data_IF_929562308272
#
_entry.id   IF_929562308272
#
_cell.length_a   1.000
_cell.length_b   1.000
_cell.length_c   1.000
_cell.angle_alpha   90.00
_cell.angle_beta   90.00
_cell.angle_gamma   90.00
#
_symmetry.space_group_name_H-M   'P 1'
#
loop_
_entity.id
_entity.type
_entity.pdbx_description
1 polymer ?
#
# COMPACT_ATOMS: atom_id res chain seq x y z
N UNK A 1 -24.99 -32.44 -24.63
CA UNK A 1 -25.93 -32.02 -23.65
C UNK A 1 -24.56 -31.38 -22.46
N UNK A 2 -23.56 -30.63 -22.64
CA UNK A 2 -22.52 -29.83 -22.00
C UNK A 2 -23.21 -28.50 -20.70
N UNK A 3 -22.95 -29.49 -19.48
CA UNK A 3 -23.09 -28.49 -18.55
C UNK A 3 -21.58 -27.89 -18.36
N UNK A 4 -21.31 -26.48 -18.88
CA UNK A 4 -20.01 -26.02 -18.48
C UNK A 4 -20.49 -25.40 -16.80
N UNK A 5 -20.19 -26.01 -16.42
CA UNK A 5 -20.16 -25.20 -14.41
C UNK A 5 -19.37 -24.42 -14.07
N UNK A 6 -19.81 -22.75 -14.35
CA UNK A 6 -19.28 -21.68 -14.13
C UNK A 6 -18.78 -21.72 -12.70
N UNK A 7 -18.16 -22.01 -12.32
CA UNK A 7 -17.01 -21.78 -11.35
C UNK A 7 -16.88 -20.19 -10.70
N UNK A 8 -17.94 -20.16 -10.06
CA UNK A 8 -17.91 -18.67 -9.71
C UNK A 8 -16.41 -18.49 -8.75
N UNK A 9 -15.59 -17.61 -9.14
CA UNK A 9 -14.60 -17.26 -9.11
C UNK A 9 -14.68 -16.88 -7.59
N UNK A 10 -14.61 -17.26 -6.50
CA UNK A 10 -14.85 -17.08 -4.76
C UNK A 10 -13.54 -15.71 -4.77
N UNK A 11 -13.55 -14.52 -5.08
CA UNK A 11 -13.14 -13.38 -5.18
C UNK A 11 -12.67 -13.02 -3.47
N UNK A 12 -11.42 -13.69 -3.04
CA UNK A 12 -10.84 -13.50 -1.84
C UNK A 12 -11.37 -12.21 -1.36
N UNK A 13 -11.53 -11.66 -0.13
CA UNK A 13 -11.77 -10.11 0.24
C UNK A 13 -10.36 -9.63 -0.07
N UNK A 14 -10.42 -7.79 -0.43
CA UNK A 14 -9.26 -7.62 -0.99
C UNK A 14 -8.63 -7.31 0.23
N UNK A 15 -7.04 -7.12 0.16
CA UNK A 15 -6.07 -6.87 1.06
C UNK A 15 -6.65 -5.68 2.02
N UNK A 16 -6.76 -5.48 3.51
CA UNK A 16 -6.38 -4.86 4.40
C UNK A 16 -5.43 -3.41 4.87
N UNK A 17 -5.46 -3.12 3.49
CA UNK A 17 -4.25 -1.53 3.65
C UNK A 17 -4.20 -1.07 4.78
N UNK A 18 -5.31 -0.46 4.97
CA UNK A 18 -5.79 0.00 6.49
C UNK A 18 -4.96 -0.86 7.89
N UNK A 19 -4.70 -1.66 7.66
CA UNK A 19 -4.16 -2.82 8.63
C UNK A 19 -2.83 -2.48 8.77
N UNK A 20 -2.49 -2.91 7.05
CA UNK A 20 -0.96 -3.05 6.38
C UNK A 20 -0.25 -2.02 7.05
N UNK A 21 -1.11 -0.41 7.10
CA UNK A 21 -0.30 1.05 7.13
C UNK A 21 -0.02 0.83 8.76
N UNK A 22 -1.02 0.47 9.61
CA UNK A 22 -1.35 0.38 10.77
C UNK A 22 0.01 0.02 11.40
N UNK A 23 0.51 -1.29 11.45
CA UNK A 23 1.22 -1.89 11.12
C UNK A 23 3.05 -1.29 10.56
N UNK A 24 2.85 -1.14 9.66
CA UNK A 24 4.27 -0.38 8.87
C UNK A 24 4.42 1.20 10.36
N UNK A 25 3.42 1.59 10.79
CA UNK A 25 3.59 2.73 11.64
C UNK A 25 4.36 2.40 13.19
N UNK A 26 4.82 0.96 12.92
CA UNK A 26 5.45 0.62 14.81
C UNK A 26 6.84 -0.06 14.34
N UNK A 27 7.09 0.52 13.10
CA UNK A 27 8.41 -0.22 12.40
C UNK A 27 9.06 1.04 11.88
N UNK A 28 8.29 2.22 11.53
CA UNK A 28 9.36 3.24 10.38
C UNK A 28 9.31 4.38 11.20
N UNK A 29 9.08 5.27 12.61
CA UNK A 29 9.46 6.06 13.36
C UNK A 29 10.57 5.53 13.84
N UNK A 30 11.86 6.39 13.84
CA UNK A 30 13.16 5.73 14.40
C UNK A 30 13.15 5.71 15.80
N UNK A 31 12.45 6.17 16.36
CA UNK A 31 11.91 6.91 17.93
C UNK A 31 11.35 5.80 18.59
N UNK A 32 10.39 4.62 17.34
CA UNK A 32 9.44 3.86 17.75
C UNK A 32 10.04 2.58 17.62
N UNK A 33 10.92 1.95 16.85
CA UNK A 33 11.40 0.76 16.05
C UNK A 33 12.35 0.08 17.49
N UNK A 34 11.47 -1.04 17.61
CA UNK A 34 12.24 -1.65 18.90
C UNK A 34 13.49 -2.34 18.65
N UNK A 35 14.20 -2.50 19.72
CA UNK A 35 15.83 -3.07 19.60
C UNK A 35 15.82 -4.35 20.27
N UNK A 36 14.64 -5.03 20.85
CA UNK A 36 14.50 -6.06 21.15
C UNK A 36 14.46 -7.33 20.52
N UNK A 37 15.14 -8.32 20.53
CA UNK A 37 15.10 -9.32 19.96
C UNK A 37 13.69 -10.18 19.12
N UNK A 38 13.18 -10.20 20.45
CA UNK A 38 11.79 -10.94 20.17
C UNK A 38 10.64 -10.36 19.81
N UNK A 39 10.60 -8.63 20.27
CA UNK A 39 9.53 -7.95 19.07
C UNK A 39 9.98 -7.87 17.68
N UNK A 40 11.45 -7.87 17.40
CA UNK A 40 12.07 -7.17 15.69
C UNK A 40 11.52 -9.03 15.18
N UNK A 41 11.65 -9.86 15.70
CA UNK A 41 11.45 -10.77 15.25
C UNK A 41 10.12 -11.25 14.57
N UNK A 42 9.06 -10.53 15.66
CA UNK A 42 7.29 -10.53 15.51
C UNK A 42 7.20 -9.59 14.53
N UNK A 43 7.60 -8.99 14.49
CA UNK A 43 7.49 -7.39 13.09
C UNK A 43 8.26 -8.01 11.61
N UNK A 44 9.14 -8.60 12.33
CA UNK A 44 9.42 -9.12 10.86
C UNK A 44 8.78 -10.27 10.25
N UNK A 45 8.02 -10.72 11.42
CA UNK A 45 7.20 -11.69 10.87
C UNK A 45 6.12 -11.50 9.97
N UNK A 46 5.47 -10.19 11.22
CA UNK A 46 4.07 -9.80 10.23
C UNK A 46 4.60 -9.07 9.21
N UNK A 47 5.45 -8.40 8.60
CA UNK A 47 5.84 -7.83 7.62
C UNK A 47 6.13 -8.54 6.65
N UNK A 48 7.04 -9.77 7.24
CA UNK A 48 6.78 -10.75 5.70
C UNK A 48 5.56 -11.42 5.25
N UNK A 49 4.62 -11.40 6.30
CA UNK A 49 3.31 -12.11 6.28
C UNK A 49 2.09 -10.81 5.51
N UNK A 50 2.24 -9.61 5.58
CA UNK A 50 1.47 -8.47 5.17
C UNK A 50 2.29 -8.74 3.76
N UNK A 51 3.63 -8.47 3.40
CA UNK A 51 4.29 -8.67 1.96
C UNK A 51 3.93 -10.38 1.07
N UNK A 52 3.24 -11.28 1.58
CA UNK A 52 3.31 -12.22 1.01
C UNK A 52 1.35 -12.44 1.11
N UNK A 53 0.92 -11.52 1.38
CA UNK A 53 -0.79 -11.41 0.67
C UNK A 53 -0.42 -10.23 -0.34
N UNK A 54 -0.02 -9.15 -0.31
CA UNK A 54 -0.32 -7.90 -1.23
C UNK A 54 0.04 -8.19 -2.06
N UNK A 55 1.39 -9.32 -2.38
CA UNK A 55 2.28 -9.07 -3.56
C UNK A 55 1.81 -10.06 -4.95
N UNK A 56 0.65 -11.23 -4.50
CA UNK A 56 -0.17 -11.84 -5.39
C UNK A 56 -1.21 -10.83 -5.64
N UNK A 57 -1.84 -9.72 -4.48
CA UNK A 57 -3.04 -9.45 -5.64
C UNK A 57 -2.39 -8.25 -6.29
N UNK A 58 -1.38 -7.83 -5.83
CA UNK A 58 -0.75 -6.20 -6.77
C UNK A 58 -0.38 -7.20 -8.14
N UNK A 59 0.28 -8.27 -8.49
CA UNK A 59 0.59 -9.64 -9.53
C UNK A 59 -1.06 -9.19 -10.66
N UNK A 60 -2.20 -9.56 -9.36
CA UNK A 60 -3.17 -9.75 -10.43
C UNK A 60 -3.95 -8.54 -10.77
N UNK A 61 -4.45 -7.54 -9.99
CA UNK A 61 -4.66 -6.21 -10.31
C UNK A 61 -3.88 -5.80 -11.71
N UNK A 62 -2.10 -5.90 -11.80
CA UNK A 62 -1.71 -5.77 -12.93
C UNK A 62 -1.81 -6.18 -14.11
N UNK A 63 -2.02 -7.63 -14.15
CA UNK A 63 -2.22 -8.16 -15.07
C UNK A 63 -3.48 -8.24 -16.10
N UNK A 64 -4.12 -7.60 -15.44
CA UNK A 64 -5.85 -6.66 -15.35
C UNK A 64 -5.61 -5.41 -16.63
N UNK A 65 -4.54 -4.56 -16.67
CA UNK A 65 -4.24 -3.53 -17.25
C UNK A 65 -3.27 -3.36 -18.75
N UNK A 66 -3.59 -2.48 -19.43
CA UNK A 66 -2.60 -2.94 -20.60
C UNK A 66 -1.00 -2.83 -20.41
N UNK A 67 -0.86 -3.25 -20.86
CA UNK A 67 0.78 -3.78 -21.36
C UNK A 67 2.21 -2.60 -20.97
N UNK A 68 1.03 -1.45 -21.33
CA UNK A 68 2.04 -0.27 -21.88
C UNK A 68 1.88 0.94 -20.67
N UNK A 69 0.58 0.41 -19.89
CA UNK A 69 0.11 1.18 -18.77
C UNK A 69 1.63 1.39 -17.11
N UNK A 70 1.98 3.00 -17.70
CA UNK A 70 3.17 3.05 -16.38
C UNK A 70 2.44 2.57 -14.80
N UNK A 71 1.63 2.84 -13.95
CA UNK A 71 1.51 2.42 -13.08
C UNK A 71 1.68 0.65 -12.95
N UNK A 72 1.06 -0.04 -14.05
CA UNK A 72 1.30 -1.38 -14.11
C UNK A 72 2.58 -2.00 -13.57
N UNK A 73 3.38 -0.85 -14.57
CA UNK A 73 4.95 -1.35 -15.12
C UNK A 73 5.59 -0.99 -13.37
N UNK A 74 5.58 0.30 -13.03
CA UNK A 74 5.94 0.75 -11.80
C UNK A 74 5.68 -0.31 -10.33
N UNK A 75 4.25 -0.70 -10.43
CA UNK A 75 3.97 -1.65 -9.20
C UNK A 75 4.54 -3.06 -9.58
N UNK A 76 4.89 -3.60 -10.49
CA UNK A 76 5.78 -4.53 -10.50
C UNK A 76 7.22 -4.41 -10.25
N UNK A 77 7.72 -3.29 -10.18
CA UNK A 77 8.94 -3.39 -10.47
C UNK A 77 9.32 -3.35 -8.88
N UNK A 78 8.02 -2.69 -8.08
CA UNK A 78 8.18 -2.42 -6.47
C UNK A 78 7.76 -3.87 -5.88
N UNK A 79 6.99 -4.97 -6.61
CA UNK A 79 6.77 -6.38 -6.52
C UNK A 79 8.23 -6.95 -6.33
N UNK A 80 9.08 -6.81 -7.43
CA UNK A 80 10.40 -7.70 -7.63
C UNK A 80 10.86 -7.34 -6.32
N UNK A 81 11.31 -5.66 -6.26
CA UNK A 81 12.35 -5.34 -4.94
C UNK A 81 11.71 -6.02 -3.83
N UNK A 82 10.87 -5.84 -3.38
CA UNK A 82 9.82 -6.81 -2.18
C UNK A 82 10.38 -7.65 -2.44
N UNK A 83 10.26 -9.12 -3.12
CA UNK A 83 11.08 -10.21 -3.06
C UNK A 83 12.13 -10.50 -2.73
N UNK A 84 13.01 -9.86 -3.84
CA UNK A 84 14.44 -9.53 -3.22
C UNK A 84 14.82 -9.22 -1.59
N UNK A 85 14.11 -8.45 -1.33
CA UNK A 85 14.00 -8.45 0.34
C UNK A 85 13.81 -8.94 1.43
N UNK A 86 12.73 -10.13 1.01
CA UNK A 86 11.87 -11.20 1.78
C UNK A 86 12.96 -12.47 1.65
N UNK A 87 13.55 -12.49 0.57
CA UNK A 87 15.23 -13.54 0.38
C UNK A 87 15.94 -12.92 0.92
N UNK A 88 16.69 -12.01 1.59
CA UNK A 88 17.42 -11.43 1.87
C UNK A 88 17.45 -11.77 3.48
N UNK A 89 18.23 -12.20 3.88
CA UNK A 89 18.96 -12.65 5.44
C UNK A 89 19.58 -11.13 6.03
N UNK A 90 18.76 -11.12 6.97
CA UNK A 90 19.64 -9.90 8.10
C UNK A 90 21.07 -10.63 8.54
N UNK A 91 21.75 -8.88 8.39
CA UNK A 91 22.97 -9.65 9.10
C UNK A 91 23.23 -10.19 10.48
N UNK A 92 24.22 -10.37 11.33
CA UNK A 92 24.16 -10.59 12.33
C UNK A 92 24.53 -9.68 13.51
N UNK A 93 24.27 -8.72 13.06
CA UNK A 93 24.64 -7.18 14.41
C UNK A 93 22.75 -7.32 14.61
N UNK A 94 22.68 -6.73 15.74
CA UNK A 94 21.58 -6.06 16.23
C UNK A 94 20.69 -4.83 15.29
N UNK A 95 21.66 -4.00 14.91
CA UNK A 95 21.39 -3.13 14.18
C UNK A 95 20.92 -3.83 12.37
N UNK A 96 21.53 -4.73 12.23
CA UNK A 96 21.16 -5.60 11.36
C UNK A 96 19.77 -5.61 10.71
N UNK A 97 19.69 -6.44 12.36
CA UNK A 97 17.98 -7.05 11.89
C UNK A 97 16.97 -5.34 12.03
N UNK A 98 17.20 -4.84 12.90
CA UNK A 98 16.50 -3.41 13.37
C UNK A 98 16.55 -2.42 11.92
N UNK A 99 17.60 -2.82 10.71
CA UNK A 99 17.71 -2.23 9.30
C UNK A 99 16.63 -3.33 8.31
N UNK A 100 17.16 -4.50 8.54
CA UNK A 100 15.97 -5.41 7.93
C UNK A 100 14.36 -5.48 7.68
N UNK A 101 14.07 -5.01 8.94
CA UNK A 101 12.54 -4.94 8.88
C UNK A 101 11.91 -3.48 8.66
N UNK A 102 13.09 -2.47 8.95
CA UNK A 102 12.07 -1.73 7.96
C UNK A 102 12.83 -1.49 6.77
N UNK A 103 13.64 -1.71 6.19
CA UNK A 103 13.21 -1.99 4.82
C UNK A 103 12.09 -3.38 4.13
N UNK A 104 11.59 -4.03 4.85
CA UNK A 104 10.40 -4.66 4.63
C UNK A 104 9.34 -3.64 5.13
N UNK A 105 9.28 -2.82 5.61
CA UNK A 105 8.14 -2.18 6.13
C UNK A 105 8.16 -1.08 4.86
N UNK A 106 9.15 -0.36 4.78
CA UNK A 106 9.01 0.52 3.40
C UNK A 106 8.55 -0.13 2.19
N UNK A 107 9.14 -1.42 1.96
CA UNK A 107 8.61 -2.15 0.71
C UNK A 107 6.76 -2.46 0.93
N UNK A 108 6.77 -2.61 1.98
CA UNK A 108 4.97 -2.92 2.48
C UNK A 108 4.16 -1.67 2.40
N UNK A 109 4.80 -0.64 2.75
CA UNK A 109 4.42 0.61 2.48
C UNK A 109 4.18 0.93 1.55
N UNK A 110 5.50 0.93 0.32
CA UNK A 110 4.76 0.92 -1.23
C UNK A 110 4.10 0.47 -1.73
N UNK A 111 4.14 -0.86 -1.56
CA UNK A 111 3.17 -1.72 -2.14
C UNK A 111 1.91 -1.38 -1.72
N UNK A 112 1.30 -1.03 -0.84
CA UNK A 112 -0.31 -0.53 0.12
C UNK A 112 -0.43 0.96 -1.10
N UNK A 113 0.50 1.63 -1.97
CA UNK A 113 0.53 2.64 -2.28
C UNK A 113 0.26 2.67 -3.71
N UNK A 114 1.09 1.52 -4.39
CA UNK A 114 0.69 0.62 -5.86
C UNK A 114 -0.61 0.40 -5.94
N UNK A 115 -1.01 -0.36 -4.67
CA UNK A 115 -2.33 -1.38 -4.94
C UNK A 115 -3.60 -0.56 -4.51
N UNK A 116 -3.26 0.73 -4.23
CA UNK A 116 -4.42 1.79 -4.09
C UNK A 116 -4.15 2.43 -5.70
N UNK A 117 -3.13 2.77 -5.82
CA UNK A 117 -3.58 3.10 -7.41
C UNK A 117 -3.60 2.22 -8.30
N UNK A 118 -3.45 0.87 -8.09
CA UNK A 118 -3.40 0.18 -9.35
C UNK A 118 -5.36 -0.18 -9.65
N UNK A 119 -5.87 -0.46 -8.03
CA UNK A 119 -7.62 -0.64 -7.86
C UNK A 119 -8.03 0.68 -8.31
N UNK A 120 -8.09 2.03 -7.99
CA UNK A 120 -8.17 2.94 -8.74
C UNK A 120 -9.01 3.94 -6.94
N UNK A 121 -8.43 2.84 -6.05
CA UNK A 121 -8.82 3.11 -4.92
C UNK A 121 -8.19 4.90 -4.37
N UNK A 122 -9.41 5.70 -3.79
CA UNK A 122 -8.26 7.24 -3.77
C UNK A 122 -8.67 7.09 -2.46
N UNK A 123 -7.56 7.70 -1.89
CA UNK A 123 -8.09 7.93 -0.17
C UNK A 123 -8.43 9.22 0.04
N UNK A 124 -8.77 9.88 1.09
CA UNK A 124 -9.93 11.10 1.28
C UNK A 124 -8.29 11.77 2.01
N UNK A 125 -7.61 12.82 1.49
CA UNK A 125 -6.95 13.51 2.23
C UNK A 125 -6.89 14.14 3.30
N UNK A 126 -8.17 14.31 3.79
CA UNK A 126 -8.98 15.15 4.85
C UNK A 126 -8.89 14.16 6.35
N UNK A 127 -9.75 13.00 5.96
CA UNK A 127 -9.78 12.14 7.18
C UNK A 127 -8.76 10.82 7.05
N UNK A 128 -8.35 10.35 5.47
CA UNK A 128 -7.19 9.11 5.52
C UNK A 128 -8.01 7.92 5.40
N UNK A 129 -9.37 8.02 4.60
CA UNK A 129 -10.46 7.19 4.60
C UNK A 129 -10.66 6.71 3.06
N UNK A 130 -10.70 5.47 2.72
CA UNK A 130 -10.86 5.25 1.16
C UNK A 130 -12.25 6.30 0.70
N UNK A 131 -12.11 6.44 -0.49
CA UNK A 131 -12.76 7.17 -1.62
C UNK A 131 -13.50 5.99 -2.38
N UNK A 132 -14.61 5.57 -1.99
CA UNK A 132 -15.09 4.21 -3.45
C UNK A 132 -15.55 4.85 -4.19
N UNK A 133 -15.73 4.13 -5.26
CA UNK A 133 -16.32 4.34 -6.80
C UNK A 133 -17.76 5.06 -6.82
N UNK A 134 -17.89 5.91 -7.24
CA UNK A 134 -19.16 6.68 -7.11
C UNK A 134 -19.66 7.95 -5.77
N UNK A 135 -19.26 8.08 -5.01
CA UNK A 135 -18.63 8.56 -3.86
C UNK A 135 -18.64 10.08 -4.39
N UNK A 136 -18.88 11.00 -3.41
CA UNK A 136 -19.01 12.54 -4.43
C UNK A 136 -17.59 13.21 -3.57
N UNK A 137 -16.95 13.56 -4.36
CA UNK A 137 -15.45 14.25 -4.14
C UNK A 137 -15.45 15.41 -4.88
N UNK A 138 -14.24 16.40 -4.02
CA UNK A 138 -13.89 17.66 -4.54
C UNK A 138 -12.08 17.62 -4.72
N UNK A 139 -11.50 18.47 -5.33
CA UNK A 139 -10.09 18.42 -5.55
C UNK A 139 -9.60 19.02 -3.91
N UNK A 140 -8.50 18.44 -3.57
CA UNK A 140 -7.42 19.23 -2.53
C UNK A 140 -6.78 20.23 -2.97
N UNK A 141 -7.20 21.15 -3.53
CA UNK A 141 -6.16 22.38 -3.68
C UNK A 141 -5.56 23.33 -2.92
N UNK A 142 -4.75 23.10 -2.34
CA UNK A 142 -3.60 24.21 -2.19
C UNK A 142 -3.25 24.94 -3.51
N UNK A 143 -3.32 26.16 -3.81
CA UNK A 143 -2.48 26.38 -4.94
C UNK A 143 -1.22 26.90 -5.03
N UNK A 144 -0.56 25.95 -5.57
CA UNK A 144 0.92 26.41 -6.32
C UNK A 144 1.02 26.96 -7.07
N UNK A 145 1.67 28.55 -7.43
CA UNK A 145 2.16 28.69 -7.68
C UNK A 145 2.76 28.62 -9.27
N UNK A 146 3.25 27.29 -9.58
CA UNK A 146 4.11 26.45 -10.21
C UNK A 146 3.29 26.04 -11.64
N UNK A 147 1.65 26.06 -12.06
CA UNK A 147 1.55 25.81 -13.05
C UNK A 147 1.36 24.50 -13.55
N UNK A 148 1.81 23.26 -13.27
CA UNK A 148 1.68 22.33 -12.95
C UNK A 148 0.67 21.40 -12.70
N UNK A 149 0.21 21.02 -14.11
CA UNK A 149 -1.47 19.92 -13.19
C UNK A 149 -0.64 18.79 -12.74
N UNK A 150 -0.48 18.85 -11.53
CA UNK A 150 -0.71 17.65 -10.61
C UNK A 150 -2.02 17.57 -10.06
N UNK A 151 -2.21 16.22 -10.57
CA UNK A 151 -3.49 15.52 -10.03
C UNK A 151 -3.78 15.82 -8.18
N UNK A 152 -4.01 17.18 -7.64
CA UNK A 152 -3.88 17.34 -6.49
C UNK A 152 -5.10 16.75 -6.28
N UNK A 153 -4.91 15.48 -4.70
CA UNK A 153 -5.60 14.47 -4.88
C UNK A 153 -7.01 15.00 -4.00
N UNK A 154 -7.96 13.63 -3.96
CA UNK A 154 -8.99 14.16 -3.72
C UNK A 154 -9.86 14.11 -1.81
N UNK A 155 -10.85 14.88 -1.76
CA UNK A 155 -11.46 14.70 -0.35
C UNK A 155 -12.88 14.17 -0.64
N UNK A 156 -13.53 13.23 0.32
CA UNK A 156 -14.61 13.39 0.35
C UNK A 156 -15.96 15.08 0.17
N UNK A 157 -16.56 15.04 -0.10
CA UNK A 157 -17.61 16.36 0.08
C UNK A 157 -17.80 16.58 1.27
N UNK A 158 -18.13 15.57 2.48
CA UNK A 158 -18.10 15.83 3.52
C UNK A 158 -16.96 16.02 4.67
N UNK A 159 -15.88 16.02 3.74
CA UNK A 159 -14.88 16.59 4.62
C UNK A 159 -14.26 17.86 3.81
N UNK A 160 -15.07 18.71 2.85
CA UNK A 160 -14.55 19.71 2.13
C UNK A 160 -14.92 20.69 3.58
N UNK A 161 -15.98 20.57 4.16
CA UNK A 161 -16.44 21.62 4.92
C UNK A 161 -15.32 21.61 6.37
N UNK A 162 -14.97 20.33 6.57
CA UNK A 162 -14.15 20.49 8.13
C UNK A 162 -12.71 20.98 7.82
N UNK A 163 -12.18 21.06 6.44
CA UNK A 163 -11.09 21.45 6.27
C UNK A 163 -10.83 22.72 6.41
N UNK A 164 -11.79 23.27 5.69
CA UNK A 164 -11.72 25.34 5.90
C UNK A 164 -12.14 25.56 7.28
N UNK A 165 -12.21 25.43 8.08
CA UNK A 165 -12.67 25.77 9.78
C UNK A 165 -11.13 25.79 10.35
N UNK A 166 -9.74 25.14 9.91
CA UNK A 166 -8.62 25.68 10.42
C UNK A 166 -7.59 26.37 9.59
#
# INVERSE_FOLDING_TARGET
>A
MNSIEHREGTSAPPVDIATMRANVAQVLPPDVTPTDPTTLQTLTGMMRGHLQLIIPEIEHVAARLPADDVPRYVALAGVREACGKLDARPGLMPSDAVAHVRRLARSLLALCDHYEKLTGVRMCLACDQPIRQGEATRPYGKVSPSGGAVDFGRIHERCANTVRMR
#
